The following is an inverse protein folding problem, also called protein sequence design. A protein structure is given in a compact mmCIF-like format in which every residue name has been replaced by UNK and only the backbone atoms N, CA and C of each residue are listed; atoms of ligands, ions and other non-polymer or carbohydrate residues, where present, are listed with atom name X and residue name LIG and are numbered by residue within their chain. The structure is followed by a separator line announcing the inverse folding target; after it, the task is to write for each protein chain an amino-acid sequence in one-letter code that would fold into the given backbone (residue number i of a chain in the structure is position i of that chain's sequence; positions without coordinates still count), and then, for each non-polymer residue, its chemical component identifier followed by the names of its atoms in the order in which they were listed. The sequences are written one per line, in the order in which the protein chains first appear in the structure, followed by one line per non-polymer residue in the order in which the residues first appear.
data_IF_690573727339
#
_entry.id   IF_690573727339
#
_cell.length_a   1.000
_cell.length_b   1.000
_cell.length_c   1.000
_cell.angle_alpha   90.00
_cell.angle_beta   90.00
_cell.angle_gamma   90.00
#
_symmetry.space_group_name_H-M   'P 1'
#
loop_
_entity.id
_entity.type
_entity.pdbx_description
1 polymer ?
#
# COMPACT_ATOMS: atom_id res chain seq x y z
N UNK A 1 15.49 6.17 11.97
CA UNK A 1 14.34 6.55 11.76
C UNK A 1 13.34 5.44 11.55
N UNK A 2 12.00 5.80 12.80
CA UNK A 2 11.25 4.85 12.44
C UNK A 2 9.99 5.69 11.25
N UNK A 3 9.88 4.32 11.07
CA UNK A 3 8.63 4.12 9.53
C UNK A 3 7.32 3.32 10.55
N UNK A 4 6.00 4.24 9.80
CA UNK A 4 4.88 3.47 10.05
C UNK A 4 4.33 2.77 9.05
N UNK A 5 4.00 1.35 8.82
CA UNK A 5 3.78 0.51 7.86
C UNK A 5 2.11 0.51 8.24
N UNK A 6 1.48 0.79 6.81
CA UNK A 6 0.37 0.90 6.75
C UNK A 6 -0.13 -0.16 5.22
N UNK A 7 -1.32 -0.68 5.40
CA UNK A 7 -1.82 -1.57 4.08
C UNK A 7 -3.22 -1.72 4.09
N UNK A 8 -3.56 -1.63 3.34
CA UNK A 8 -5.02 -2.60 2.84
C UNK A 8 -6.07 -1.50 3.77
N UNK A 9 -6.30 -0.17 3.43
CA UNK A 9 -6.78 0.66 4.40
C UNK A 9 -8.20 0.55 3.20
N UNK A 10 -8.44 0.28 2.43
CA UNK A 10 -9.70 0.23 1.64
C UNK A 10 -10.99 1.70 1.80
N UNK A 11 -10.48 2.63 1.97
CA UNK A 11 -10.80 3.79 1.53
C UNK A 11 -12.28 3.11 0.96
N UNK A 12 -13.13 3.48 1.49
CA UNK A 12 -14.76 3.40 0.60
C UNK A 12 -15.34 1.91 0.92
N UNK A 13 -14.63 1.19 1.25
CA UNK A 13 -15.43 -0.26 1.63
C UNK A 13 -16.17 -0.39 2.11
N UNK A 14 -17.13 -1.42 1.98
CA UNK A 14 -18.60 -2.00 2.30
C UNK A 14 -19.42 -0.91 1.46
N UNK A 15 -18.96 -0.20 0.53
CA UNK A 15 -20.15 0.78 -0.42
C UNK A 15 -20.05 2.16 0.47
N UNK A 16 -18.86 2.70 1.00
CA UNK A 16 -18.54 3.48 1.47
C UNK A 16 -19.61 3.58 3.14
N UNK A 17 -19.72 2.38 3.57
CA UNK A 17 -20.47 2.62 5.12
C UNK A 17 -19.96 3.55 5.62
N UNK A 18 -20.85 4.15 6.36
CA UNK A 18 -20.49 4.95 7.52
C UNK A 18 -19.86 4.78 8.59
N UNK A 19 -19.89 3.39 9.35
CA UNK A 19 -19.55 2.58 10.20
C UNK A 19 -18.15 2.24 9.86
N UNK A 20 -17.63 1.84 8.55
CA UNK A 20 -16.30 2.20 8.27
C UNK A 20 -15.62 3.27 7.89
N UNK A 21 -16.11 4.43 7.45
CA UNK A 21 -15.49 5.70 7.40
C UNK A 21 -15.28 6.48 8.96
N UNK A 22 -16.27 6.13 10.16
CA UNK A 22 -16.22 6.13 11.03
C UNK A 22 -15.17 5.36 12.14
N UNK A 23 -14.68 4.61 11.60
CA UNK A 23 -13.75 2.73 12.65
C UNK A 23 -12.50 3.92 11.86
N UNK A 24 -12.05 4.23 10.46
CA UNK A 24 -11.19 4.66 9.88
C UNK A 24 -10.51 6.71 10.56
N UNK A 25 -11.84 6.98 10.68
CA UNK A 25 -11.07 7.88 11.45
C UNK A 25 -11.22 8.10 12.94
N UNK A 26 -11.46 7.32 13.94
CA UNK A 26 -11.10 6.90 14.69
C UNK A 26 -9.90 6.94 14.84
N UNK A 27 -9.67 5.84 14.03
CA UNK A 27 -8.11 5.10 14.48
C UNK A 27 -7.21 6.32 13.62
N UNK A 28 -7.36 6.68 12.70
CA UNK A 28 -6.61 8.33 12.51
C UNK A 28 -6.30 9.27 13.54
N UNK A 29 -7.41 9.57 13.97
CA UNK A 29 -7.72 10.89 14.96
C UNK A 29 -6.90 10.19 16.18
N UNK A 30 -7.13 8.86 16.75
CA UNK A 30 -7.30 8.46 18.24
C UNK A 30 -5.93 8.00 18.51
N UNK A 31 -5.52 7.26 17.63
CA UNK A 31 -4.30 6.39 17.83
C UNK A 31 -3.17 6.51 16.14
N UNK A 32 -3.44 6.50 15.18
CA UNK A 32 -2.30 6.38 14.16
C UNK A 32 -1.34 8.09 14.58
N UNK A 33 -1.92 9.00 14.15
CA UNK A 33 -1.74 10.17 14.06
C UNK A 33 -1.24 10.90 15.49
N UNK A 34 -1.91 10.21 16.96
CA UNK A 34 -1.28 10.84 18.26
C UNK A 34 0.02 9.72 18.59
N UNK A 35 0.16 8.34 17.81
CA UNK A 35 1.09 7.44 18.16
C UNK A 35 2.23 8.40 17.34
N UNK A 36 2.63 8.23 16.10
CA UNK A 36 3.35 9.28 14.77
C UNK A 36 3.78 10.42 15.31
N UNK A 37 2.96 11.15 16.18
CA UNK A 37 3.77 12.66 16.55
C UNK A 37 4.42 11.99 18.04
N UNK A 38 4.07 11.51 19.03
CA UNK A 38 4.65 10.97 20.13
C UNK A 38 6.18 9.89 19.52
N UNK A 39 5.84 9.79 19.04
CA UNK A 39 7.53 8.89 18.67
C UNK A 39 8.37 9.16 17.22
N UNK A 40 7.84 10.77 17.11
CA UNK A 40 8.17 11.56 16.14
C UNK A 40 8.91 10.57 14.44
N UNK A 41 7.33 9.78 14.19
CA UNK A 41 7.36 9.26 12.44
C UNK A 41 6.83 10.16 11.74
N UNK A 42 8.09 10.15 10.76
CA UNK A 42 7.82 10.90 9.54
C UNK A 42 7.28 10.65 8.50
N UNK A 43 7.63 9.34 7.95
CA UNK A 43 8.04 8.37 7.00
C UNK A 43 6.46 6.85 7.11
N UNK A 44 6.02 7.18 6.11
CA UNK A 44 4.82 5.97 5.92
C UNK A 44 5.02 5.30 4.73
N UNK A 45 5.17 3.94 4.73
CA UNK A 45 5.13 3.05 3.91
C UNK A 45 4.03 2.33 3.62
N UNK A 46 2.89 2.62 2.11
CA UNK A 46 1.81 2.08 2.24
C UNK A 46 2.27 1.11 1.00
N UNK A 47 1.40 -0.36 1.63
CA UNK A 47 1.49 -1.50 0.89
C UNK A 47 1.16 -1.63 0.21
N UNK A 48 -0.25 -1.01 -0.50
CA UNK A 48 -1.18 -1.03 -1.60
C UNK A 48 -2.48 -1.18 -1.05
N UNK A 49 -3.68 -1.11 -1.76
CA UNK A 49 -4.86 -1.38 -1.56
C UNK A 49 -5.56 -0.40 -0.89
N UNK A 50 -5.01 0.70 -1.16
CA UNK A 50 -5.41 2.02 -0.89
C UNK A 50 -6.55 2.38 -0.81
N UNK A 51 -7.78 2.31 -1.79
CA UNK A 51 -9.15 2.27 -1.99
C UNK A 51 -9.35 0.69 -2.10
N UNK A 52 -11.05 1.22 -2.14
CA UNK A 52 -11.93 -0.60 -2.00
C UNK A 52 -12.42 -0.81 -3.18
N UNK A 53 -12.36 0.13 -4.74
CA UNK A 53 -13.02 0.22 -5.73
C UNK A 53 -12.01 0.06 -6.59
N UNK A 54 -11.97 -0.90 -7.83
CA UNK A 54 -11.27 -0.55 -9.30
C UNK A 54 -11.87 0.54 -9.52
N UNK A 55 -12.52 0.97 -9.76
CA UNK A 55 -13.43 1.41 -10.97
C UNK A 55 -14.05 2.71 -10.62
N UNK A 56 -14.39 2.70 -9.67
CA UNK A 56 -15.02 3.98 -8.71
C UNK A 56 -14.69 4.53 -7.47
N UNK A 57 -14.67 5.70 -6.66
CA UNK A 57 -14.49 6.29 -5.63
C UNK A 57 -15.98 7.17 -5.28
N UNK A 58 -16.07 6.93 -4.44
CA UNK A 58 -17.65 7.55 -3.46
C UNK A 58 -16.83 8.58 -2.84
N UNK A 59 -17.71 9.94 -3.44
CA UNK A 59 -17.24 11.71 -3.09
C UNK A 59 -16.98 11.67 -1.58
N UNK A 60 -18.11 11.20 -1.01
CA UNK A 60 -17.99 10.82 0.65
C UNK A 60 -16.58 10.36 1.14
N UNK A 61 -16.67 8.78 0.51
CA UNK A 61 -15.32 8.24 1.60
C UNK A 61 -13.79 9.34 0.61
N UNK A 62 -13.91 9.58 0.04
CA UNK A 62 -12.54 10.51 -0.82
C UNK A 62 -12.97 12.17 0.31
N UNK A 63 -13.64 12.37 0.63
CA UNK A 63 -14.01 14.09 1.26
C UNK A 63 -13.43 13.61 2.78
N UNK A 64 -13.88 12.59 3.08
CA UNK A 64 -13.34 11.69 4.73
C UNK A 64 -12.25 11.33 4.76
N UNK A 65 -11.54 10.54 3.70
CA UNK A 65 -10.25 10.22 3.75
C UNK A 65 -9.10 11.06 3.78
N UNK A 66 -9.90 12.55 3.12
CA UNK A 66 -8.89 13.59 3.01
C UNK A 66 -9.02 14.23 4.25
N UNK A 67 -10.02 14.50 5.04
CA UNK A 67 -9.75 15.58 5.98
C UNK A 67 -9.15 14.28 7.08
N UNK A 68 -9.08 13.44 7.35
CA UNK A 68 -9.05 12.54 8.38
C UNK A 68 -7.77 11.32 8.12
N UNK A 69 -6.94 11.95 6.84
CA UNK A 69 -5.70 11.24 6.73
C UNK A 69 -5.19 12.08 5.70
N UNK A 70 -5.11 12.75 4.74
CA UNK A 70 -4.32 13.26 3.86
C UNK A 70 -3.64 14.92 4.37
N UNK A 71 -4.96 15.54 5.04
CA UNK A 71 -4.82 17.07 5.45
C UNK A 71 -3.68 16.83 6.56
N UNK A 72 -4.23 16.19 8.16
CA UNK A 72 -3.17 16.08 8.76
C UNK A 72 -1.73 15.16 8.75
N UNK A 73 -2.14 14.36 7.85
CA UNK A 73 -0.50 13.47 7.30
C UNK A 73 0.29 14.81 6.52
N UNK A 74 -0.53 15.86 5.76
CA UNK A 74 0.26 17.00 5.37
C UNK A 74 0.59 17.87 6.15
N UNK A 75 -0.29 18.60 7.29
CA UNK A 75 -0.08 19.34 8.63
C UNK A 75 0.73 18.74 9.34
N UNK A 76 1.32 17.24 9.54
CA UNK A 76 2.46 17.56 10.30
C UNK A 76 3.62 17.02 9.59
N UNK A 77 4.18 17.05 8.24
CA UNK A 77 5.06 17.45 7.13
C UNK A 77 5.48 15.74 6.91
N UNK A 78 4.47 14.60 7.42
CA UNK A 78 4.82 13.39 6.96
C UNK A 78 4.50 13.12 5.26
N UNK A 79 5.78 12.14 5.10
CA UNK A 79 5.70 12.19 3.93
C UNK A 79 5.49 10.79 3.73
N UNK A 80 4.89 9.75 2.44
CA UNK A 80 4.34 8.71 2.10
C UNK A 80 5.02 8.05 1.22
N UNK A 81 5.64 6.96 0.87
CA UNK A 81 5.74 6.19 -0.39
C UNK A 81 4.67 5.28 -0.24
N UNK A 82 3.73 4.92 -1.63
CA UNK A 82 2.83 4.20 -1.75
C UNK A 82 3.19 3.01 -2.73
N UNK A 83 2.52 1.84 -2.87
CA UNK A 83 2.47 0.65 -3.80
C UNK A 83 1.19 0.54 -4.19
N UNK A 84 0.92 0.64 -5.82
CA UNK A 84 -0.95 0.21 -6.02
C UNK A 84 -0.80 -1.34 -5.65
N UNK A 85 -1.56 -1.35 -4.81
CA UNK A 85 -2.65 -2.88 -4.60
C UNK A 85 -3.30 -3.95 -5.80
N UNK A 86 -3.59 -4.75 -5.95
CA UNK A 86 -4.39 -5.10 -6.97
C UNK A 86 -6.15 -4.38 -7.06
N UNK A 87 -6.41 -3.82 -6.01
CA UNK A 87 -7.87 -2.92 -5.62
C UNK A 87 -7.29 -1.51 -6.39
N UNK A 88 -6.08 -0.78 -6.50
CA UNK A 88 -5.65 0.51 -6.86
C UNK A 88 -5.56 0.50 -8.58
N UNK A 89 -5.83 -0.67 -9.31
CA UNK A 89 -5.80 -0.58 -10.67
C UNK A 89 -7.07 -1.02 -11.66
N UNK A 90 -7.42 -0.37 -12.83
CA UNK A 90 -8.68 -0.52 -13.08
C UNK A 90 -8.68 -1.92 -13.87
N UNK A 91 -7.18 -2.12 -14.48
CA UNK A 91 -7.12 -3.47 -15.22
C UNK A 91 -6.74 -4.26 -14.93
N UNK A 92 -6.74 -5.40 -14.65
CA UNK A 92 -6.19 -6.59 -13.75
C UNK A 92 -4.91 -6.59 -14.46
N UNK A 93 -4.60 -6.67 -15.51
CA UNK A 93 -3.56 -7.18 -16.71
C UNK A 93 -2.11 -5.96 -16.63
N UNK A 94 -2.86 -4.58 -15.86
CA UNK A 94 -1.39 -3.36 -16.28
C UNK A 94 -2.06 -3.00 -14.98
N UNK A 95 -0.92 -1.71 -14.95
CA UNK A 95 -1.06 -1.24 -13.44
C UNK A 95 -0.73 0.43 -14.07
N UNK A 96 -1.30 0.74 -15.60
CA UNK A 96 -1.08 1.77 -16.77
C UNK A 96 -2.39 2.79 -15.29
N UNK A 97 -3.59 2.94 -15.54
CA UNK A 97 -4.72 3.19 -15.08
C UNK A 97 -4.58 3.01 -13.55
N UNK A 98 -4.53 3.64 -12.58
CA UNK A 98 -4.11 3.28 -11.31
C UNK A 98 -5.09 4.56 -10.40
N UNK A 99 -5.87 4.20 -9.78
CA UNK A 99 -6.31 5.05 -8.65
C UNK A 99 -5.51 5.70 -7.66
N UNK A 100 -4.29 6.09 -7.48
CA UNK A 100 -3.60 6.42 -6.84
C UNK A 100 -2.86 7.77 -7.68
N UNK A 101 -2.67 7.17 -9.09
CA UNK A 101 -1.89 8.53 -9.55
C UNK A 101 -3.42 9.37 -10.11
N UNK A 102 -4.37 9.14 -10.51
CA UNK A 102 -5.56 9.60 -10.58
C UNK A 102 -6.14 10.68 -9.27
N UNK A 103 -5.97 9.91 -8.23
CA UNK A 103 -6.75 10.60 -6.89
C UNK A 103 -5.16 10.96 -5.95
N UNK A 104 -4.22 11.13 -5.76
CA UNK A 104 -3.12 11.20 -4.86
C UNK A 104 -2.09 11.94 -5.77
N UNK A 105 -1.95 11.79 -6.93
CA UNK A 105 -0.87 12.18 -7.71
C UNK A 105 -0.70 13.94 -7.95
N UNK A 106 -2.13 14.77 -7.54
CA UNK A 106 -1.84 16.28 -6.63
C UNK A 106 -1.25 16.40 -5.24
N UNK A 107 -0.73 15.34 -4.83
CA UNK A 107 0.31 15.52 -3.07
C UNK A 107 1.56 15.26 -3.41
N UNK A 108 2.15 15.54 -4.58
CA UNK A 108 3.33 15.07 -4.99
C UNK A 108 4.93 15.23 -4.02
N UNK A 109 4.33 16.51 -3.50
CA UNK A 109 5.20 16.87 -2.34
C UNK A 109 5.39 16.00 -1.39
N UNK A 110 3.73 15.23 -0.73
CA UNK A 110 4.63 14.59 0.35
C UNK A 110 4.19 13.06 0.48
N UNK A 111 3.39 12.53 -0.99
CA UNK A 111 3.29 11.52 -1.97
C UNK A 111 3.96 10.99 -3.14
N UNK A 112 5.12 9.65 -2.47
CA UNK A 112 5.38 9.07 -3.85
C UNK A 112 4.85 7.91 -4.33
N UNK A 113 4.34 7.84 -5.43
CA UNK A 113 3.28 6.82 -5.93
C UNK A 113 4.59 6.05 -6.42
N UNK A 114 4.69 4.62 -5.87
CA UNK A 114 5.81 3.57 -6.79
C UNK A 114 5.02 2.95 -7.76
N UNK A 115 5.54 3.05 -8.86
CA UNK A 115 4.76 2.10 -9.58
C UNK A 115 5.54 1.31 -10.17
N UNK A 116 6.61 1.35 -9.93
CA UNK A 116 7.42 0.31 -10.71
C UNK A 116 8.37 -0.43 -9.85
N UNK A 117 9.10 -1.67 -9.39
CA UNK A 117 9.86 -2.12 -8.93
C UNK A 117 10.96 -0.86 -8.77
N UNK A 118 11.10 -0.80 -7.16
CA UNK A 118 12.33 -0.11 -7.22
C UNK A 118 12.92 0.04 -5.41
N UNK A 119 14.39 1.04 -5.44
CA UNK A 119 15.09 0.13 -4.24
C UNK A 119 14.86 1.75 -3.51
N UNK A 120 14.32 2.30 -2.16
CA UNK A 120 14.52 3.37 -1.44
C UNK A 120 15.16 3.33 -0.38
N UNK A 121 15.87 4.28 -0.24
CA UNK A 121 16.71 3.91 0.73
C UNK A 121 16.38 4.98 1.94
N UNK A 122 16.04 4.67 3.32
CA UNK A 122 15.38 5.37 4.54
C UNK A 122 16.66 5.26 5.61
N UNK A 123 17.72 6.44 5.82
CA UNK A 123 18.39 6.26 6.86
C UNK A 123 19.27 5.38 6.87
N UNK A 124 19.60 5.28 5.44
CA UNK A 124 20.86 4.03 5.50
C UNK A 124 20.32 3.04 5.16
N UNK A 125 18.81 2.56 5.58
CA UNK A 125 18.50 1.05 5.38
C UNK A 125 17.83 1.06 3.52
N UNK A 126 18.00 0.35 3.00
CA UNK A 126 17.61 -0.02 1.80
C UNK A 126 16.56 -1.25 1.61
N UNK A 127 15.18 -0.61 1.09
CA UNK A 127 14.16 -1.38 1.03
C UNK A 127 13.47 -1.01 -0.68
N UNK A 128 13.35 -3.11 -0.45
CA UNK A 128 12.95 -3.17 -1.94
C UNK A 128 11.58 -2.39 -2.26
N UNK A 129 10.89 -2.14 -2.73
CA UNK A 129 9.69 -2.20 -2.63
C UNK A 129 8.89 -2.45 -4.46
N UNK A 130 7.85 -3.20 -3.87
CA UNK A 130 7.65 -4.26 -5.08
C UNK A 130 5.88 -3.86 -5.41
N UNK A 131 5.72 -3.08 -6.43
CA UNK A 131 4.18 -3.17 -6.87
C UNK A 131 3.02 -4.10 -7.47
N UNK A 132 1.82 -4.10 -6.80
CA UNK A 132 1.25 -5.08 -7.54
C UNK A 132 1.61 -6.08 -9.26
N UNK A 133 2.37 -7.17 -9.12
CA UNK A 133 2.56 -8.12 -10.12
C UNK A 133 1.22 -7.95 -11.07
N UNK A 134 1.30 -8.05 -12.38
CA UNK A 134 0.36 -8.69 -13.25
C UNK A 134 1.08 -8.59 -14.49
N UNK A 135 0.30 -9.31 -15.51
CA UNK A 135 0.84 -9.82 -16.62
C UNK A 135 2.09 -9.34 -17.48
N UNK A 136 1.92 -7.79 -17.38
CA UNK A 136 2.76 -7.07 -18.30
C UNK A 136 4.05 -6.58 -17.46
N UNK A 137 3.97 -6.48 -16.62
CA UNK A 137 5.30 -6.15 -15.58
C UNK A 137 5.67 -7.58 -14.60
N UNK A 138 5.79 -8.96 -14.97
CA UNK A 138 5.98 -9.66 -14.74
C UNK A 138 7.06 -9.67 -14.44
N UNK A 139 7.40 -10.11 -15.29
CA UNK A 139 9.30 -10.02 -15.81
C UNK A 139 10.47 -9.79 -15.48
N UNK A 140 9.82 -8.12 -15.52
CA UNK A 140 10.14 -7.00 -14.77
C UNK A 140 10.59 -6.64 -13.41
N UNK A 141 9.41 -7.51 -12.65
CA UNK A 141 9.27 -7.51 -11.45
C UNK A 141 10.10 -8.91 -10.68
N UNK A 142 10.19 -9.90 -11.27
CA UNK A 142 10.42 -11.02 -10.75
C UNK A 142 12.34 -11.02 -11.44
N UNK A 143 12.28 -10.21 -12.44
CA UNK A 143 13.72 -9.82 -12.24
C UNK A 143 14.83 -8.75 -11.76
N UNK A 144 14.00 -7.70 -11.02
CA UNK A 144 14.04 -7.23 -10.26
C UNK A 144 14.27 -7.99 -8.43
N UNK A 145 13.58 -8.69 -8.05
CA UNK A 145 12.94 -9.62 -7.11
C UNK A 145 14.24 -10.49 -6.71
N UNK A 146 14.78 -10.99 -8.56
CA UNK A 146 16.01 -12.32 -8.33
C UNK A 146 17.43 -11.35 -8.20
N UNK A 147 17.26 -10.12 -8.30
CA UNK A 147 18.78 -9.20 -8.44
C UNK A 147 19.08 -8.52 -6.88
N UNK A 148 17.86 -8.47 -6.33
CA UNK A 148 18.28 -7.91 -4.73
C UNK A 148 17.97 -8.62 -3.25
N UNK A 149 18.17 -8.60 -2.30
CA UNK A 149 17.83 -9.49 -1.35
C UNK A 149 17.80 -8.26 -0.12
N UNK A 150 17.61 -8.54 1.30
CA UNK A 150 17.56 -7.66 2.51
C UNK A 150 16.04 -7.71 2.50
N UNK A 151 15.21 -6.47 2.45
CA UNK A 151 14.12 -6.26 3.07
C UNK A 151 13.12 -5.88 1.67
N UNK A 152 12.03 -6.61 1.40
CA UNK A 152 11.27 -6.55 0.68
C UNK A 152 9.69 -6.00 1.15
N UNK A 153 9.00 -5.13 0.53
CA UNK A 153 8.02 -4.62 0.62
C UNK A 153 6.88 -4.72 -0.51
N UNK A 154 5.67 -5.43 -0.36
CA UNK A 154 5.29 -5.84 -1.85
C UNK A 154 3.86 -5.99 -1.62
N UNK A 155 2.96 -5.54 -2.49
CA UNK A 155 1.12 -6.08 -2.54
C UNK A 155 1.72 -7.58 -3.30
N UNK A 156 1.51 -8.40 -2.51
CA UNK A 156 1.52 -9.91 -3.07
C UNK A 156 0.12 -10.54 -2.49
N UNK A 157 -0.54 -11.50 -3.60
CA UNK A 157 -1.27 -12.79 -3.07
C UNK A 157 -0.43 -13.87 -3.03
N UNK A 158 -0.18 -14.39 -1.68
CA UNK A 158 0.75 -15.75 -2.10
C UNK A 158 0.14 -16.90 -1.37
N UNK A 159 0.38 -18.27 -2.22
CA UNK A 159 -0.19 -19.30 -1.71
C UNK A 159 0.03 -20.02 -0.22
N UNK A 160 -0.99 -20.62 0.15
CA UNK A 160 -0.72 -20.75 1.61
C UNK A 160 -0.97 -19.92 2.64
N UNK A 161 -1.17 -18.97 2.67
CA UNK A 161 -1.43 -17.76 3.79
C UNK A 161 -2.49 -17.11 3.85
N UNK A 162 -2.91 -17.39 4.71
CA UNK A 162 -4.66 -17.07 5.16
C UNK A 162 -4.81 -15.49 4.86
N UNK A 163 -5.69 -15.63 3.93
CA UNK A 163 -6.47 -14.25 3.64
C UNK A 163 -7.38 -13.65 4.33
N UNK A 164 -7.97 -14.39 5.24
CA UNK A 164 -8.71 -14.09 6.66
C UNK A 164 -8.68 -15.47 7.94
N UNK A 165 -8.84 -15.11 9.06
CA UNK A 165 -8.86 -16.23 9.96
C UNK A 165 -9.46 -17.29 9.96
N UNK A 166 -8.45 -18.72 9.26
CA UNK A 166 -9.11 -19.76 8.96
C UNK A 166 -9.22 -19.78 7.75
N UNK A 167 -9.07 -18.85 7.06
CA UNK A 167 -9.08 -19.30 4.87
C UNK A 167 -7.86 -19.06 4.39
N UNK A 168 -7.52 -20.16 4.01
CA UNK A 168 -6.03 -19.53 2.86
C UNK A 168 -6.42 -19.90 1.41
N UNK A 169 -5.21 -18.60 1.16
CA UNK A 169 -5.47 -18.70 0.02
C UNK A 169 -5.49 -20.37 -0.69
N UNK A 170 -6.86 -20.48 -2.13
CA UNK A 170 -6.24 -21.21 -2.66
C UNK A 170 -5.32 -21.75 -3.03
N UNK A 171 -5.24 -23.03 -3.56
CA UNK A 171 -3.59 -23.49 -4.13
C UNK A 171 -4.07 -23.10 -5.42
N UNK A 172 -3.20 -23.08 -6.63
CA UNK A 172 -3.36 -22.36 -8.37
C UNK A 172 -3.85 -20.84 -7.93
N UNK A 173 -4.43 -20.32 -6.97
CA UNK A 173 -4.54 -18.56 -7.12
C UNK A 173 -3.36 -17.91 -6.33
N UNK A 174 -2.79 -16.74 -6.61
CA UNK A 174 -2.07 -16.15 -6.33
C UNK A 174 -0.09 -16.72 -6.81
N UNK A 175 0.61 -16.14 -5.99
CA UNK A 175 2.20 -16.59 -6.56
C UNK A 175 2.79 -17.88 -5.16
N UNK A 176 3.67 -18.25 -6.13
CA UNK A 176 4.85 -19.78 -4.91
C UNK A 176 5.41 -18.86 -4.27
N UNK A 177 5.72 -19.06 -2.72
CA UNK A 177 6.77 -17.98 -2.14
C UNK A 177 8.22 -17.87 -2.19
N UNK A 178 8.30 -19.29 -2.99
CA UNK A 178 9.89 -19.89 -3.33
C UNK A 178 10.88 -18.23 -4.13
N UNK A 179 10.14 -17.31 -4.93
CA UNK A 179 10.61 -16.37 -5.39
C UNK A 179 11.48 -16.00 -4.40
N UNK A 180 11.02 -15.21 -3.30
CA UNK A 180 10.62 -14.30 -2.58
C UNK A 180 11.42 -14.84 -1.08
N UNK A 181 12.07 -16.08 -0.53
CA UNK A 181 12.76 -17.04 -0.03
C UNK A 181 14.01 -16.51 0.39
N UNK A 182 14.82 -15.78 -0.26
CA UNK A 182 16.42 -15.09 -0.25
C UNK A 182 16.28 -13.69 -0.21
N UNK A 183 15.04 -13.10 0.48
CA UNK A 183 14.79 -11.99 1.47
C UNK A 183 15.46 -12.21 2.96
N UNK A 184 15.93 -11.20 3.86
CA UNK A 184 16.22 -11.56 5.03
C UNK A 184 14.37 -11.19 5.76
N UNK A 185 14.13 -10.45 4.77
CA UNK A 185 12.38 -10.32 5.27
C UNK A 185 11.65 -9.80 4.15
N UNK A 186 10.21 -10.36 4.06
CA UNK A 186 9.29 -9.96 3.10
C UNK A 186 8.10 -9.34 3.94
N UNK A 187 7.18 -8.56 3.78
CA UNK A 187 6.15 -7.39 3.94
C UNK A 187 5.17 -7.50 3.14
N UNK A 188 3.97 -8.31 3.38
CA UNK A 188 2.72 -7.93 1.97
C UNK A 188 1.33 -8.03 2.71
#
# INVERSE_FOLDING_TARGET
MKIALLNDTHVGVRNSSQIFIDFQKRFYEEIFFPYCKENDIKQIIHLGDYYDHRKFVNFKALRENRRHFLEPMQQMGMKMDILPGNHDVFHKNTNDLCSLKELLGYYTKNINIVMKPSTLNYDGLDIHLLPWINNENYDHSMEFVKKNKGILMAHLELQGFEMMRGIKQPKGNGMGVEPFEHYDLCLS
#
